data_IF_556656547335
#
_entry.id   IF_556656547335
#
_cell.length_a   1.000
_cell.length_b   1.000
_cell.length_c   1.000
_cell.angle_alpha   90.00
_cell.angle_beta   90.00
_cell.angle_gamma   90.00
#
_symmetry.space_group_name_H-M   'P 1'
#
loop_
_entity.id
_entity.type
_entity.pdbx_description
1 polymer ?
#
# COMPACT_ATOMS: atom_id res chain seq x y z
N UNK A 1 27.50 14.82 35.66
CA UNK A 1 27.92 14.46 34.60
C UNK A 1 28.71 15.46 33.49
N UNK A 2 29.80 15.16 33.82
CA UNK A 2 31.34 16.48 33.50
C UNK A 2 31.03 16.87 31.89
N UNK A 3 31.43 18.01 31.47
CA UNK A 3 31.30 18.50 30.19
C UNK A 3 32.84 17.14 29.83
N UNK A 4 33.91 17.00 30.41
CA UNK A 4 34.77 16.06 29.60
C UNK A 4 34.60 14.80 29.83
N UNK A 5 33.41 14.22 30.65
CA UNK A 5 32.73 13.17 29.66
C UNK A 5 32.17 13.01 28.22
N UNK A 6 31.51 14.33 28.44
CA UNK A 6 31.06 14.61 27.00
C UNK A 6 32.13 14.50 25.76
N UNK A 7 33.28 15.21 26.35
CA UNK A 7 34.23 15.49 25.02
C UNK A 7 34.79 13.96 25.15
N UNK A 8 35.08 13.16 25.61
CA UNK A 8 35.40 11.44 25.59
C UNK A 8 34.55 11.10 24.98
N UNK A 9 33.56 11.14 25.06
CA UNK A 9 32.25 10.44 24.20
C UNK A 9 32.40 10.15 22.94
N UNK A 10 32.44 11.85 22.37
CA UNK A 10 32.28 12.41 21.21
C UNK A 10 33.58 12.22 20.47
N UNK A 11 34.68 12.28 21.14
CA UNK A 11 36.07 12.17 20.53
C UNK A 11 36.31 10.51 20.39
N UNK A 12 35.75 9.55 20.96
CA UNK A 12 35.59 8.05 21.09
C UNK A 12 35.04 7.68 19.85
N UNK A 13 36.23 6.29 19.14
CA UNK A 13 35.87 6.11 18.26
C UNK A 13 35.06 4.95 18.49
N UNK A 14 34.45 4.65 19.41
CA UNK A 14 32.64 4.19 19.06
C UNK A 14 31.66 5.47 18.54
N UNK A 15 31.29 6.18 18.85
CA UNK A 15 30.65 7.06 18.94
C UNK A 15 30.77 7.94 17.02
N UNK A 16 32.15 8.44 16.88
CA UNK A 16 32.64 8.52 15.85
C UNK A 16 31.74 7.34 14.09
N UNK A 17 32.15 6.03 15.13
CA UNK A 17 32.08 5.15 13.98
C UNK A 17 30.20 4.93 13.99
N UNK A 18 29.68 4.77 15.15
CA UNK A 18 28.25 5.15 14.83
C UNK A 18 27.81 6.35 14.36
N UNK A 19 28.10 7.67 14.40
CA UNK A 19 27.76 8.53 14.18
C UNK A 19 28.42 8.69 11.99
N UNK A 20 29.15 7.99 11.95
CA UNK A 20 29.60 8.03 10.24
C UNK A 20 28.26 7.07 9.80
N UNK A 21 28.40 6.08 10.44
CA UNK A 21 27.41 4.09 9.95
C UNK A 21 25.89 5.08 9.51
N UNK A 22 25.25 5.91 10.60
CA UNK A 22 23.75 6.83 10.73
C UNK A 22 23.87 7.72 9.55
N UNK A 23 25.00 8.45 9.45
CA UNK A 23 24.80 9.61 8.76
C UNK A 23 25.00 9.27 7.16
N UNK A 24 25.83 8.29 7.04
CA UNK A 24 25.87 7.32 5.58
C UNK A 24 24.56 6.64 6.10
N UNK A 25 24.50 5.81 6.35
CA UNK A 25 22.88 5.03 5.54
C UNK A 25 21.77 5.90 5.32
N UNK A 26 21.80 7.40 6.19
CA UNK A 26 20.49 8.28 5.71
C UNK A 26 21.25 9.06 4.53
N UNK A 27 21.95 9.35 4.09
CA UNK A 27 22.77 9.39 2.88
C UNK A 27 22.56 9.10 1.98
N UNK A 28 22.95 7.56 2.14
CA UNK A 28 22.55 6.35 0.90
C UNK A 28 21.17 6.33 0.63
N UNK A 29 20.34 6.29 1.54
CA UNK A 29 19.34 6.05 1.49
C UNK A 29 18.20 7.21 0.70
N UNK A 30 18.93 8.48 1.07
CA UNK A 30 17.97 9.56 0.84
C UNK A 30 18.45 9.96 -0.67
N UNK A 31 19.97 9.53 -1.18
CA UNK A 31 20.09 9.55 -2.82
C UNK A 31 19.31 8.75 -3.18
N UNK A 32 19.09 7.36 -2.37
CA UNK A 32 17.95 6.26 -3.24
C UNK A 32 16.47 7.20 -3.04
N UNK A 33 15.79 7.80 -2.33
CA UNK A 33 14.71 8.18 -2.57
C UNK A 33 15.06 9.31 -3.62
N UNK A 34 15.86 10.32 -3.66
CA UNK A 34 16.17 11.72 -4.91
C UNK A 34 15.87 11.23 -6.00
N UNK A 35 16.64 9.50 -6.50
CA UNK A 35 16.32 9.20 -7.79
C UNK A 35 14.78 8.81 -8.12
N UNK A 36 14.22 8.57 -7.05
CA UNK A 36 12.66 8.30 -7.73
C UNK A 36 12.33 9.63 -7.75
N UNK A 37 12.43 11.01 -7.03
CA UNK A 37 11.98 12.05 -6.99
C UNK A 37 12.19 12.66 -7.98
N UNK A 38 13.53 12.28 -8.52
CA UNK A 38 13.75 12.75 -9.96
C UNK A 38 12.90 12.05 -11.41
N UNK A 39 12.94 10.81 -11.24
CA UNK A 39 11.48 9.89 -11.81
C UNK A 39 10.46 10.53 -12.26
N UNK A 40 10.05 10.84 -10.70
CA UNK A 40 8.69 11.79 -10.74
C UNK A 40 8.73 13.15 -11.50
N UNK A 41 9.62 13.77 -10.68
CA UNK A 41 9.79 14.93 -11.50
C UNK A 41 10.20 14.94 -13.30
N UNK A 42 10.78 14.34 -13.97
CA UNK A 42 10.43 13.95 -14.85
C UNK A 42 9.33 13.29 -15.44
N UNK A 43 8.81 12.40 -15.04
CA UNK A 43 6.98 12.46 -15.63
C UNK A 43 6.30 13.44 -15.53
N UNK A 44 6.48 13.98 -14.29
CA UNK A 44 5.19 15.36 -14.07
C UNK A 44 5.47 15.90 -15.40
N UNK A 45 7.15 16.78 -15.42
CA UNK A 45 7.34 17.33 -16.72
C UNK A 45 6.73 17.16 -17.97
N UNK A 46 7.28 15.76 -18.57
CA UNK A 46 6.34 15.15 -19.85
C UNK A 46 5.03 15.69 -19.74
N UNK A 47 4.20 15.04 -18.61
CA UNK A 47 2.99 15.48 -18.31
C UNK A 47 2.49 17.13 -18.78
N UNK A 48 3.33 17.88 -18.36
CA UNK A 48 2.99 19.22 -18.34
C UNK A 48 3.27 19.79 -20.04
N UNK A 49 4.30 19.08 -20.76
CA UNK A 49 4.61 19.57 -22.32
C UNK A 49 3.43 18.37 -23.05
N UNK A 50 2.46 17.85 -22.77
CA UNK A 50 1.76 16.49 -23.24
C UNK A 50 0.25 16.84 -22.90
N UNK A 51 0.37 17.93 -21.83
CA UNK A 51 -1.07 17.86 -21.43
C UNK A 51 -2.82 18.18 -22.22
N UNK A 52 -2.50 18.48 -23.27
CA UNK A 52 -3.61 18.69 -24.25
C UNK A 52 -4.24 17.13 -24.71
N UNK A 53 -3.25 15.83 -24.63
CA UNK A 53 -3.55 14.07 -25.23
C UNK A 53 -3.79 13.91 -24.09
N UNK A 54 -3.85 14.03 -22.35
CA UNK A 54 -3.95 14.19 -21.44
C UNK A 54 -5.68 14.28 -20.89
N UNK A 55 -6.08 15.55 -21.18
CA UNK A 55 -7.39 16.23 -21.25
C UNK A 55 -8.36 15.12 -21.68
N UNK A 56 -7.92 14.19 -23.03
CA UNK A 56 -8.93 13.65 -23.42
C UNK A 56 -9.75 12.09 -22.89
N UNK A 57 -8.58 12.31 -22.29
CA UNK A 57 -8.59 10.88 -21.36
C UNK A 57 -9.43 11.24 -20.10
N UNK A 58 -9.90 12.51 -19.98
CA UNK A 58 -10.81 12.97 -19.10
C UNK A 58 -12.32 12.76 -19.03
N UNK A 59 -12.74 11.96 -18.41
CA UNK A 59 -14.42 11.63 -18.05
C UNK A 59 -15.15 11.39 -19.71
N UNK A 60 -14.95 12.31 -20.49
CA UNK A 60 -15.46 12.11 -21.85
C UNK A 60 -15.24 10.54 -22.64
N UNK A 61 -13.91 10.43 -23.24
CA UNK A 61 -13.12 9.32 -22.97
C UNK A 61 -14.03 7.60 -22.43
N UNK A 62 -13.97 8.18 -21.14
CA UNK A 62 -14.85 6.68 -20.08
C UNK A 62 -16.01 6.60 -20.46
N UNK A 63 -16.89 7.75 -20.88
CA UNK A 63 -18.90 7.49 -21.26
C UNK A 63 -19.29 6.64 -22.02
N UNK A 64 -18.27 6.89 -23.26
CA UNK A 64 -18.19 6.27 -24.80
C UNK A 64 -17.77 5.38 -25.01
N UNK A 65 -17.67 4.17 -23.72
CA UNK A 65 -16.53 2.85 -24.33
C UNK A 65 -18.06 2.15 -23.70
N UNK A 66 -18.27 0.64 -24.26
CA UNK A 66 -19.43 -0.44 -23.97
C UNK A 66 -18.12 -1.16 -22.48
N UNK A 67 -19.66 -1.00 -21.90
CA UNK A 67 -19.68 -1.66 -20.56
C UNK A 67 -18.98 -3.23 -20.59
N UNK A 68 -17.91 -3.68 -20.34
CA UNK A 68 -17.65 -5.19 -20.16
C UNK A 68 -18.41 -5.79 -18.79
N UNK A 69 -18.07 -7.05 -19.11
CA UNK A 69 -18.68 -7.34 -17.34
C UNK A 69 -17.50 -7.64 -16.65
N UNK A 70 -17.93 -7.05 -15.25
CA UNK A 70 -17.04 -7.18 -14.24
C UNK A 70 -17.47 -7.80 -12.96
N UNK A 71 -16.53 -8.85 -12.52
CA UNK A 71 -16.69 -9.37 -11.13
C UNK A 71 -16.07 -8.55 -10.11
N UNK A 72 -16.73 -8.60 -9.27
CA UNK A 72 -16.07 -7.60 -8.00
C UNK A 72 -15.76 -8.45 -6.93
N UNK A 73 -14.53 -9.52 -6.21
CA UNK A 73 -14.44 -9.94 -5.49
C UNK A 73 -14.25 -9.58 -4.06
N UNK A 74 -15.46 -9.93 -3.07
CA UNK A 74 -15.21 -9.22 -1.44
C UNK A 74 -15.28 -10.71 -0.80
N UNK A 75 -13.69 -11.17 -0.21
CA UNK A 75 -13.60 -11.97 0.87
C UNK A 75 -13.96 -11.27 2.32
N UNK A 76 -14.82 -12.25 3.11
CA UNK A 76 -15.56 -11.64 4.25
C UNK A 76 -14.89 -12.91 5.25
N UNK A 77 -14.60 -12.77 6.36
CA UNK A 77 -14.37 -13.43 7.72
C UNK A 77 -14.83 -12.53 8.89
N UNK A 78 -16.25 -12.72 9.45
CA UNK A 78 -16.62 -12.00 10.11
C UNK A 78 -17.06 -10.26 9.83
N UNK A 79 -17.32 -10.31 8.70
CA UNK A 79 -17.72 -9.02 8.35
C UNK A 79 -19.36 -8.66 8.54
N UNK A 80 -20.40 -9.36 8.94
CA UNK A 80 -21.58 -9.15 8.90
C UNK A 80 -22.02 -8.06 9.43
N UNK A 81 -21.18 -7.14 10.09
CA UNK A 81 -21.44 -5.86 10.40
C UNK A 81 -21.26 -4.96 9.48
N UNK A 82 -20.44 -5.16 8.57
CA UNK A 82 -19.46 -4.07 7.34
C UNK A 82 -20.31 -4.79 6.04
N UNK A 83 -20.60 -5.91 6.11
CA UNK A 83 -20.92 -6.28 4.33
C UNK A 83 -21.91 -5.99 4.00
N UNK A 84 -22.79 -5.19 4.68
CA UNK A 84 -23.99 -4.54 4.44
C UNK A 84 -24.24 -3.25 3.80
N UNK A 85 -23.49 -2.44 4.65
CA UNK A 85 -23.28 -1.00 4.14
C UNK A 85 -22.58 -1.15 2.95
N UNK A 86 -21.27 -1.85 2.60
CA UNK A 86 -20.55 -2.08 1.57
C UNK A 86 -21.48 -1.96 0.24
N UNK A 87 -21.77 -2.82 0.56
CA UNK A 87 -23.08 -3.23 -0.95
C UNK A 87 -24.14 -2.69 -1.11
N UNK A 88 -24.82 -2.28 0.19
CA UNK A 88 -25.83 -0.91 -0.11
C UNK A 88 -24.91 0.09 -1.10
N UNK A 89 -23.90 0.45 -0.40
CA UNK A 89 -23.64 1.84 -0.96
C UNK A 89 -22.90 1.37 -2.66
N UNK A 90 -22.46 0.25 -2.71
CA UNK A 90 -21.79 -0.07 -3.83
C UNK A 90 -22.61 0.11 -5.14
N UNK A 91 -24.33 -0.41 -5.05
CA UNK A 91 -25.31 -0.50 -5.62
C UNK A 91 -25.64 1.11 -5.33
N UNK A 92 -25.77 1.71 -4.88
CA UNK A 92 -26.65 2.96 -4.93
C UNK A 92 -25.39 4.20 -5.33
N UNK A 93 -24.08 3.71 -5.53
CA UNK A 93 -22.97 4.76 -5.80
C UNK A 93 -22.44 4.58 -7.16
N UNK A 94 -22.28 3.55 -7.67
CA UNK A 94 -21.42 2.56 -8.75
C UNK A 94 -22.28 3.81 -10.01
N UNK A 95 -21.48 4.33 -10.88
CA UNK A 95 -21.85 4.48 -12.16
C UNK A 95 -21.86 3.47 -13.57
N UNK A 96 -21.96 2.34 -12.65
CA UNK A 96 -21.61 0.80 -14.22
C UNK A 96 -22.80 0.10 -13.83
N UNK A 97 -23.34 -0.47 -14.70
CA UNK A 97 -24.59 -1.63 -14.96
C UNK A 97 -24.30 -2.74 -15.31
N UNK A 98 -23.00 -3.19 -15.59
CA UNK A 98 -21.95 -4.87 -15.75
C UNK A 98 -21.27 -4.92 -14.72
N UNK A 99 -21.80 -4.97 -13.49
CA UNK A 99 -20.83 -5.63 -12.52
C UNK A 99 -22.13 -6.75 -11.62
N UNK A 100 -20.70 -7.78 -10.78
CA UNK A 100 -21.20 -8.22 -9.83
C UNK A 100 -20.43 -8.10 -8.96
N UNK A 101 -21.23 -8.13 -7.41
CA UNK A 101 -20.50 -8.77 -6.16
C UNK A 101 -20.60 -10.08 -5.90
N UNK A 102 -19.21 -10.59 -5.79
CA UNK A 102 -19.01 -11.98 -5.33
C UNK A 102 -18.73 -12.33 -4.39
N UNK A 103 -19.10 -12.52 -3.12
CA UNK A 103 -18.46 -11.92 -1.95
C UNK A 103 -18.47 -13.78 -1.07
N UNK A 104 -17.86 -13.68 -0.90
CA UNK A 104 -16.51 -14.98 -0.67
C UNK A 104 -16.66 -15.18 1.07
N UNK A 105 -17.67 -16.56 1.69
CA UNK A 105 -17.62 -16.57 3.11
C UNK A 105 -17.46 -17.87 3.28
N UNK A 106 -17.34 -18.02 4.85
CA UNK A 106 -16.79 -19.14 5.70
C UNK A 106 -17.82 -20.10 5.98
N UNK A 107 -18.32 -21.75 5.67
CA UNK A 107 -19.09 -22.32 6.19
C UNK A 107 -19.49 -21.98 7.94
N UNK A 108 -18.61 -21.81 8.57
CA UNK A 108 -18.65 -21.43 10.08
C UNK A 108 -18.70 -20.19 10.65
N UNK A 109 -19.01 -19.12 9.85
CA UNK A 109 -19.45 -17.92 9.88
C UNK A 109 -21.09 -17.58 9.79
N UNK A 110 -21.85 -18.40 10.65
CA UNK A 110 -23.19 -17.84 10.06
C UNK A 110 -23.60 -16.75 10.31
N UNK A 111 -23.02 -15.59 11.15
CA UNK A 111 -23.61 -14.15 11.09
C UNK A 111 -23.42 -14.03 9.29
N UNK A 112 -22.58 -13.75 9.10
CA UNK A 112 -21.66 -13.11 7.79
C UNK A 112 -22.72 -14.07 6.78
N UNK A 113 -22.83 -15.56 7.30
CA UNK A 113 -23.91 -16.01 5.74
C UNK A 113 -25.10 -15.54 6.13
N UNK A 114 -25.48 -15.42 7.14
CA UNK A 114 -27.56 -14.86 7.10
C UNK A 114 -27.40 -13.38 6.59
N UNK A 115 -26.39 -12.57 6.51
CA UNK A 115 -26.56 -11.21 6.46
C UNK A 115 -25.72 -11.21 4.94
N UNK A 116 -25.13 -11.83 4.21
CA UNK A 116 -24.90 -12.15 2.57
C UNK A 116 -25.97 -12.61 2.30
N UNK A 117 -26.82 -13.46 2.73
CA UNK A 117 -27.97 -14.31 2.08
C UNK A 117 -29.05 -13.09 2.18
N UNK A 118 -29.10 -12.43 2.99
CA UNK A 118 -29.65 -11.32 2.68
C UNK A 118 -29.69 -10.55 1.29
N UNK A 119 -28.75 -9.87 1.28
CA UNK A 119 -28.16 -9.20 0.02
C UNK A 119 -28.43 -10.31 -0.98
N UNK A 120 -28.19 -11.31 -0.94
CA UNK A 120 -28.48 -11.86 -2.17
C UNK A 120 -30.30 -12.14 -2.56
N UNK A 121 -30.67 -12.17 -1.79
CA UNK A 121 -32.57 -11.74 -2.06
C UNK A 121 -33.07 -10.32 -2.28
N UNK A 122 -31.73 -9.28 -1.59
CA UNK A 122 -32.54 -8.19 -1.90
C UNK A 122 -31.66 -7.97 -3.53
N UNK A 123 -31.13 -8.17 -3.82
CA UNK A 123 -30.02 -7.66 -5.01
C UNK A 123 -29.46 -9.08 -6.07
N UNK A 124 -30.67 -9.28 -6.53
CA UNK A 124 -30.50 -10.93 -6.81
C UNK A 124 -29.78 -10.80 -8.45
N UNK A 125 -30.25 -10.05 -8.72
CA UNK A 125 -28.75 -9.67 -10.21
C UNK A 125 -27.51 -9.29 -10.01
N UNK A 126 -27.11 -8.55 -8.65
CA UNK A 126 -25.72 -7.75 -8.35
C UNK A 126 -24.89 -8.78 -7.78
N UNK A 127 -25.89 -9.54 -6.91
CA UNK A 127 -25.14 -9.66 -5.52
C UNK A 127 -25.04 -11.70 -5.55
N UNK A 128 -23.86 -12.25 -6.00
CA UNK A 128 -23.55 -13.73 -5.42
C UNK A 128 -22.32 -14.00 -4.05
N UNK A 129 -23.01 -15.10 -3.25
CA UNK A 129 -22.25 -15.54 -2.11
C UNK A 129 -21.73 -17.10 -2.77
N UNK A 130 -20.26 -16.88 -2.26
CA UNK A 130 -19.89 -18.36 -2.70
C UNK A 130 -19.00 -18.34 -1.07
N UNK A 131 -19.70 -20.14 -0.52
CA UNK A 131 -19.15 -20.28 0.23
C UNK A 131 -18.27 -21.28 -0.13
N UNK A 132 -16.84 -20.83 0.70
CA UNK A 132 -15.69 -21.63 0.44
C UNK A 132 -15.87 -23.10 1.11
N UNK A 133 -15.35 -23.62 0.51
CA UNK A 133 -15.43 -25.35 1.22
C UNK A 133 -14.62 -25.99 2.13
N UNK A 134 -14.09 -25.24 3.18
CA UNK A 134 -12.99 -24.99 4.59
C UNK A 134 -13.73 -24.43 5.78
N UNK A 135 -13.88 -24.89 6.57
CA UNK A 135 -14.15 -23.74 7.63
C UNK A 135 -12.99 -22.89 7.96
N UNK A 136 -12.96 -21.42 8.33
CA UNK A 136 -12.80 -20.61 7.90
C UNK A 136 -11.66 -20.55 10.19
N UNK A 137 -10.73 -19.41 10.07
CA UNK A 137 -9.77 -18.37 9.18
C UNK A 137 -9.69 -19.72 8.41
N UNK A 138 -9.43 -19.63 7.10
CA UNK A 138 -8.16 -20.25 6.27
C UNK A 138 -7.27 -18.64 6.07
N UNK A 139 -6.85 -18.50 4.72
CA UNK A 139 -6.10 -17.17 4.49
C UNK A 139 -7.39 -16.14 3.54
N UNK A 140 -7.21 -15.25 3.28
CA UNK A 140 -7.47 -14.16 2.45
C UNK A 140 -7.41 -14.60 0.30
N UNK A 141 -6.51 -15.35 0.34
CA UNK A 141 -6.10 -15.86 -0.74
C UNK A 141 -6.61 -17.19 -1.24
N UNK A 142 -6.82 -17.80 0.11
CA UNK A 142 -7.69 -19.54 -0.29
C UNK A 142 -9.11 -18.66 -0.89
N UNK A 143 -9.56 -17.84 0.30
CA UNK A 143 -10.62 -17.17 -0.04
C UNK A 143 -11.26 -16.58 -1.40
N UNK A 144 -10.15 -16.02 -2.21
CA UNK A 144 -10.25 -15.56 -3.34
C UNK A 144 -9.97 -16.65 -4.40
N UNK A 145 -9.26 -17.49 -3.96
CA UNK A 145 -9.00 -18.62 -5.28
C UNK A 145 -10.53 -19.61 -5.17
N UNK A 146 -10.95 -19.69 -3.94
CA UNK A 146 -12.10 -20.27 -3.78
C UNK A 146 -13.76 -19.68 -4.67
N UNK A 147 -13.03 -18.20 -4.21
CA UNK A 147 -14.24 -17.51 -5.39
C UNK A 147 -13.87 -17.34 -6.66
N UNK A 148 -12.33 -17.43 -7.26
CA UNK A 148 -12.07 -17.62 -8.53
C UNK A 148 -12.46 -18.77 -9.41
N UNK A 149 -12.16 -19.71 -8.70
CA UNK A 149 -12.64 -20.78 -9.25
C UNK A 149 -14.69 -21.52 -9.01
N UNK A 150 -15.15 -20.48 -8.68
CA UNK A 150 -16.67 -20.54 -8.63
C UNK A 150 -16.99 -19.62 -9.44
N UNK A 151 -15.93 -18.77 -10.38
CA UNK A 151 -16.54 -17.77 -11.38
C UNK A 151 -16.67 -18.70 -12.77
N UNK A 152 -16.60 -19.84 -13.32
CA UNK A 152 -16.72 -20.57 -14.24
C UNK A 152 -18.54 -20.94 -13.68
N UNK A 153 -18.72 -21.25 -12.61
CA UNK A 153 -19.72 -21.83 -12.64
C UNK A 153 -21.15 -20.36 -12.67
N UNK A 154 -20.41 -19.36 -12.03
CA UNK A 154 -21.41 -17.91 -12.29
C UNK A 154 -22.03 -17.36 -13.88
N UNK A 155 -20.54 -17.40 -14.34
CA UNK A 155 -20.51 -16.59 -15.94
C UNK A 155 -21.27 -17.22 -16.58
N UNK A 156 -21.96 -18.76 -16.38
CA UNK A 156 -22.94 -19.00 -17.48
C UNK A 156 -22.55 -19.06 -19.24
N UNK A 157 -22.84 -18.30 -19.57
CA UNK A 157 -23.03 -17.64 -20.97
C UNK A 157 -22.29 -16.73 -20.95
N UNK A 158 -22.32 -15.70 -20.37
CA UNK A 158 -21.08 -14.48 -20.30
C UNK A 158 -20.27 -14.66 -19.45
N UNK A 159 -18.72 -14.24 -19.76
CA UNK A 159 -17.69 -14.76 -19.12
C UNK A 159 -17.57 -12.97 -18.32
N UNK A 160 -16.77 -13.08 -17.56
CA UNK A 160 -16.65 -12.31 -16.83
C UNK A 160 -14.77 -11.39 -17.85
N UNK A 161 -14.59 -10.21 -18.17
CA UNK A 161 -13.56 -9.63 -18.71
C UNK A 161 -12.57 -8.82 -17.72
N UNK A 162 -12.99 -8.85 -16.23
CA UNK A 162 -12.64 -7.95 -15.74
C UNK A 162 -12.67 -8.74 -13.72
N UNK A 163 -11.90 -8.69 -13.29
CA UNK A 163 -11.67 -9.36 -11.90
C UNK A 163 -11.04 -7.84 -11.02
N UNK A 164 -11.80 -7.43 -10.05
CA UNK A 164 -11.62 -6.97 -9.19
C UNK A 164 -11.72 -6.92 -8.07
N UNK A 165 -10.65 -6.42 -6.95
CA UNK A 165 -10.55 -6.74 -5.95
C UNK A 165 -11.26 -6.01 -4.40
N UNK A 166 -11.52 -6.09 -3.99
CA UNK A 166 -12.03 -4.95 -2.35
C UNK A 166 -12.20 -5.82 -1.20
N UNK A 167 -11.98 -5.16 -0.45
CA UNK A 167 -12.54 -5.80 0.93
C UNK A 167 -13.53 -4.82 1.41
N UNK A 168 -14.48 -5.61 2.43
CA UNK A 168 -15.87 -5.27 3.33
C UNK A 168 -16.16 -3.99 3.78
N UNK A 169 -15.07 -3.31 3.87
CA UNK A 169 -14.66 -2.05 4.55
C UNK A 169 -14.68 -0.87 3.62
N UNK A 170 -14.53 -1.35 2.33
CA UNK A 170 -14.17 -0.40 1.38
C UNK A 170 -15.59 0.41 1.04
N UNK A 171 -14.48 1.96 0.64
CA UNK A 171 -16.23 2.73 -0.22
C UNK A 171 -15.16 2.88 -2.07
N UNK A 172 -15.78 2.30 -2.69
CA UNK A 172 -15.46 1.81 -4.13
C UNK A 172 -15.86 3.45 -4.76
N UNK A 173 -15.09 4.17 -5.64
CA UNK A 173 -15.47 5.31 -5.86
C UNK A 173 -16.42 5.31 -7.16
N UNK A 174 -17.27 6.09 -7.40
CA UNK A 174 -18.41 5.96 -8.89
C UNK A 174 -18.16 5.59 -10.05
N UNK A 175 -17.05 6.06 -10.43
CA UNK A 175 -16.09 6.39 -12.11
C UNK A 175 -15.27 4.95 -11.90
N UNK A 176 -14.75 4.26 -11.28
CA UNK A 176 -13.82 3.28 -10.81
C UNK A 176 -13.73 1.77 -11.42
N UNK A 177 -14.97 1.57 -11.84
CA UNK A 177 -15.12 0.69 -13.41
C UNK A 177 -15.19 0.76 -13.98
N UNK A 178 -15.10 2.22 -14.72
CA UNK A 178 -15.05 2.34 -15.99
C UNK A 178 -13.86 2.96 -16.15
N UNK A 179 -13.26 3.54 -15.65
CA UNK A 179 -11.81 3.72 -15.31
C UNK A 179 -11.05 2.00 -15.57
N UNK A 180 -10.99 0.51 -14.93
CA UNK A 180 -10.67 -0.42 -14.99
C UNK A 180 -11.54 -0.90 -16.47
N UNK A 181 -12.72 -0.80 -16.86
CA UNK A 181 -13.07 -1.19 -18.33
C UNK A 181 -12.34 -0.72 -19.30
N UNK A 182 -11.95 0.94 -19.08
CA UNK A 182 -11.54 1.71 -20.27
C UNK A 182 -9.54 1.53 -20.03
N UNK A 183 -9.05 0.78 -19.72
CA UNK A 183 -7.54 0.46 -19.36
C UNK A 183 -7.59 -0.64 -19.69
N UNK A 184 -8.49 -1.35 -18.97
CA UNK A 184 -7.87 -3.05 -19.34
C UNK A 184 -8.11 -3.52 -20.41
N UNK A 185 -9.74 -3.36 -21.20
CA UNK A 185 -10.72 -3.94 -22.46
C UNK A 185 -9.91 -2.99 -23.24
N UNK A 186 -9.64 -1.76 -23.31
CA UNK A 186 -9.15 -0.88 -24.61
C UNK A 186 -8.03 -0.41 -24.89
N UNK A 187 -7.29 -0.27 -24.04
CA UNK A 187 -5.92 -0.17 -23.25
C UNK A 187 -4.95 -1.11 -23.76
N UNK A 188 -5.71 -2.09 -23.12
CA UNK A 188 -5.11 -3.68 -23.06
C UNK A 188 -4.18 -4.22 -21.82
N UNK A 189 -4.29 -3.41 -20.99
CA UNK A 189 -3.67 -3.48 -20.01
C UNK A 189 -3.87 -4.67 -18.82
N UNK A 190 -2.98 -5.52 -18.74
CA UNK A 190 -3.47 -6.76 -18.00
C UNK A 190 -3.56 -6.62 -16.23
N UNK A 191 -3.24 -5.70 -15.54
CA UNK A 191 -3.34 -5.75 -14.21
C UNK A 191 -3.33 -3.87 -13.96
N UNK A 192 -4.59 -3.51 -13.25
CA UNK A 192 -4.40 -2.09 -13.16
C UNK A 192 -4.63 -1.46 -11.12
N UNK A 193 -3.55 -1.19 -10.93
CA UNK A 193 -3.82 -0.65 -9.40
C UNK A 193 -4.38 0.90 -9.01
N UNK A 194 -5.40 1.25 -9.19
CA UNK A 194 -6.04 2.75 -8.55
C UNK A 194 -5.20 2.87 -6.76
N UNK A 195 -5.58 4.81 -6.67
CA UNK A 195 -5.00 4.77 -5.47
C UNK A 195 -6.27 4.02 -3.94
N UNK A 196 -5.51 3.86 -3.00
CA UNK A 196 -5.89 4.18 -1.89
C UNK A 196 -5.49 4.78 -1.49
N UNK A 197 -6.74 5.43 -0.64
CA UNK A 197 -6.87 6.60 0.23
C UNK A 197 -7.32 6.53 1.66
N UNK A 198 -6.83 6.61 2.41
CA UNK A 198 -7.32 6.44 3.71
C UNK A 198 -8.60 7.97 3.69
N UNK A 199 -9.64 7.78 4.27
CA UNK A 199 -10.74 8.31 4.59
C UNK A 199 -9.96 9.19 5.51
N UNK A 200 -10.58 10.74 5.25
CA UNK A 200 -10.36 12.06 6.23
C UNK A 200 -11.00 11.92 7.48
N UNK A 201 -10.48 11.95 8.58
CA UNK A 201 -10.30 11.82 10.13
C UNK A 201 -10.23 13.32 10.49
N UNK A 202 -10.97 13.22 11.54
CA UNK A 202 -10.14 14.31 12.20
C UNK A 202 -8.94 14.73 13.01
N UNK A 203 -8.36 15.91 12.68
CA UNK A 203 -6.65 16.13 12.80
C UNK A 203 -5.98 15.53 13.98
N UNK A 204 -6.50 15.48 15.00
CA UNK A 204 -6.05 14.85 16.36
C UNK A 204 -5.84 13.56 16.12
N UNK A 205 -6.44 12.50 15.23
CA UNK A 205 -5.95 11.48 14.80
C UNK A 205 -4.64 10.85 14.57
N UNK A 206 -4.17 10.90 15.14
CA UNK A 206 -2.73 11.29 14.45
C UNK A 206 -1.92 9.70 14.13
N UNK A 207 -2.46 8.44 14.73
CA UNK A 207 -2.85 7.03 14.00
C UNK A 207 -2.87 7.47 12.83
N UNK A 208 -3.93 7.40 12.61
CA UNK A 208 -4.69 7.06 11.60
C UNK A 208 -4.22 8.08 10.04
N UNK A 209 -3.87 9.28 10.25
CA UNK A 209 -3.09 10.02 9.52
C UNK A 209 -1.78 10.04 9.48
N UNK A 210 -1.28 8.93 9.89
CA UNK A 210 0.44 8.61 9.41
C UNK A 210 0.37 7.43 7.75
N UNK A 211 -0.93 6.70 8.09
CA UNK A 211 -1.12 6.23 6.92
C UNK A 211 -1.68 6.83 5.54
N UNK A 212 -2.24 7.91 6.20
CA UNK A 212 -2.69 9.15 5.11
C UNK A 212 -1.77 9.68 4.53
N UNK A 213 -0.77 9.93 5.34
CA UNK A 213 0.41 10.91 4.73
C UNK A 213 1.74 9.77 4.12
N UNK A 214 1.77 8.58 4.26
CA UNK A 214 2.19 7.49 3.88
C UNK A 214 1.79 6.99 2.20
N UNK A 215 0.40 6.83 2.16
CA UNK A 215 0.03 6.70 1.26
C UNK A 215 -0.12 7.69 0.08
N UNK A 216 -0.45 9.03 0.89
CA UNK A 216 -0.46 9.88 -0.17
C UNK A 216 1.00 10.36 -0.90
N UNK A 217 1.93 9.38 -0.36
CA UNK A 217 3.55 9.81 -0.61
C UNK A 217 3.59 8.93 -1.67
N UNK A 218 3.47 7.80 -0.89
CA UNK A 218 3.43 6.56 -1.78
C UNK A 218 2.91 6.21 -3.38
N UNK A 219 2.05 6.66 -3.23
CA UNK A 219 0.68 6.41 -4.37
C UNK A 219 1.07 7.85 -5.57
N UNK A 220 1.38 9.01 -5.07
CA UNK A 220 1.38 10.22 -6.13
C UNK A 220 2.73 10.29 -6.61
N UNK A 221 3.95 9.15 -6.21
CA UNK A 221 5.62 9.56 -6.73
C UNK A 221 5.90 7.95 -6.50
N UNK A 222 5.71 7.16 -5.73
CA UNK A 222 6.85 6.17 -6.10
C UNK A 222 6.01 4.89 -6.50
N UNK A 223 4.78 4.45 -6.60
CA UNK A 223 4.40 3.77 -7.78
C UNK A 223 4.41 4.27 -8.89
N UNK A 224 4.57 5.65 -9.39
CA UNK A 224 4.64 5.89 -11.03
C UNK A 224 6.01 6.16 -11.06
N UNK A 225 7.01 6.54 -10.34
CA UNK A 225 8.79 5.81 -10.32
C UNK A 225 8.61 4.74 -10.31
N UNK A 226 8.18 3.79 -9.81
CA UNK A 226 8.37 2.25 -10.25
C UNK A 226 7.89 1.59 -11.64
N UNK A 227 6.97 2.36 -11.81
CA UNK A 227 6.34 2.14 -13.39
C UNK A 227 7.45 2.15 -14.47
N UNK A 228 7.32 3.28 -13.73
CA UNK A 228 8.45 4.36 -15.39
C UNK A 228 9.95 4.43 -14.92
N UNK A 229 10.43 3.26 -14.21
CA UNK A 229 11.99 2.52 -14.35
C UNK A 229 11.28 1.17 -15.05
N UNK A 230 10.16 0.75 -15.27
CA UNK A 230 9.91 -0.78 -16.21
C UNK A 230 9.75 -1.64 -15.08
N UNK A 231 9.57 -1.09 -13.51
CA UNK A 231 9.59 -2.71 -12.91
C UNK A 231 7.74 -2.93 -12.87
N UNK A 232 7.77 -3.64 -11.90
CA UNK A 232 5.99 -4.27 -11.66
C UNK A 232 5.63 -3.20 -10.94
N UNK A 233 4.21 -3.05 -11.07
CA UNK A 233 3.80 -2.34 -9.83
C UNK A 233 2.50 -3.02 -9.00
N UNK A 234 2.84 -3.23 -7.45
CA UNK A 234 2.21 -3.86 -6.36
C UNK A 234 0.79 -3.64 -6.37
N UNK A 235 0.20 -4.75 -6.35
CA UNK A 235 -1.63 -5.04 -5.65
C UNK A 235 -1.26 -4.70 -3.91
N UNK A 236 -1.99 -3.70 -3.95
CA UNK A 236 -2.42 -3.68 -2.75
C UNK A 236 -4.00 -4.09 -2.06
N UNK A 237 -4.56 -5.34 -2.80
CA UNK A 237 -5.65 -6.29 -2.54
C UNK A 237 -6.83 -5.79 -2.24
N UNK A 238 -6.78 -4.34 -2.75
CA UNK A 238 -8.14 -3.51 -2.77
C UNK A 238 -8.20 -2.46 -3.93
N UNK A 239 -9.20 -2.48 -4.64
CA UNK A 239 -9.17 -0.61 -5.86
C UNK A 239 -7.87 -1.21 -6.94
N UNK A 240 -7.74 -2.88 -7.37
CA UNK A 240 -6.74 -3.55 -7.99
C UNK A 240 -7.85 -4.45 -8.88
N UNK A 241 -7.49 -4.13 -10.44
CA UNK A 241 -8.40 -5.03 -11.31
C UNK A 241 -7.62 -5.63 -12.15
N UNK A 242 -7.67 -6.43 -12.56
CA UNK A 242 -7.25 -7.88 -12.91
C UNK A 242 -7.37 -8.19 -14.82
N UNK A 243 -7.20 -8.54 -15.74
CA UNK A 243 -7.83 -8.77 -16.64
C UNK A 243 -7.94 -10.52 -16.52
N UNK A 244 -9.16 -10.76 -16.61
CA UNK A 244 -9.93 -12.46 -16.83
C UNK A 244 -8.67 -13.39 -16.79
N UNK A 245 -8.59 -13.18 -18.30
CA UNK A 245 -7.13 -13.78 -18.94
C UNK A 245 -5.72 -13.80 -18.04
N UNK A 246 -5.57 -12.87 -17.79
CA UNK A 246 -4.20 -12.63 -16.89
C UNK A 246 -4.01 -13.69 -15.94
N UNK A 247 -5.51 -13.57 -15.09
CA UNK A 247 -5.62 -14.14 -13.83
C UNK A 247 -5.79 -15.70 -14.53
N UNK A 248 -6.28 -16.72 -15.45
CA UNK A 248 -6.09 -17.70 -15.88
C UNK A 248 -4.99 -17.94 -16.14
N UNK A 249 -4.06 -17.13 -16.75
CA UNK A 249 -2.03 -17.27 -16.86
C UNK A 249 -1.64 -17.85 -15.53
N UNK A 250 -2.36 -17.22 -14.54
CA UNK A 250 -1.49 -17.81 -13.10
C UNK A 250 -1.84 -19.08 -12.73
N UNK A 251 -3.39 -19.07 -12.78
CA UNK A 251 -3.70 -20.37 -12.09
C UNK A 251 -3.71 -21.14 -13.42
N UNK A 252 -2.86 -21.78 -13.94
CA UNK A 252 -2.51 -22.61 -15.58
C UNK A 252 -1.35 -23.07 -14.79
N UNK A 253 -0.17 -22.16 -14.23
CA UNK A 253 1.20 -22.12 -13.52
C UNK A 253 1.15 -22.67 -12.63
N UNK A 254 0.37 -22.12 -11.42
CA UNK A 254 0.52 -22.60 -10.05
C UNK A 254 -0.68 -23.90 -9.65
N UNK A 255 -1.29 -23.81 -10.21
CA UNK A 255 -2.88 -24.21 -9.96
C UNK A 255 -3.79 -23.64 -9.19
N UNK A 256 -3.61 -22.10 -8.74
CA UNK A 256 -3.70 -21.58 -7.76
C UNK A 256 -3.29 -19.74 -8.12
N UNK A 257 -4.28 -18.79 -7.98
CA UNK A 257 -3.88 -17.35 -8.47
C UNK A 257 -3.13 -16.98 -7.13
N UNK A 258 -3.59 -16.97 -6.42
CA UNK A 258 -3.03 -16.51 -5.21
C UNK A 258 -2.62 -17.39 -3.91
N UNK A 259 -1.24 -17.02 -3.33
CA UNK A 259 -0.84 -17.97 -2.59
C UNK A 259 -0.84 -18.11 -0.62
N UNK A 260 -1.39 -18.72 -0.01
CA UNK A 260 -2.20 -19.43 0.72
C UNK A 260 -1.08 -18.61 1.91
N UNK A 261 0.12 -19.14 1.13
CA UNK A 261 1.30 -19.09 2.51
C UNK A 261 1.93 -17.93 2.74
N UNK A 262 1.44 -16.66 1.49
CA UNK A 262 1.59 -15.24 1.49
C UNK A 262 0.68 -14.93 2.63
N UNK A 263 1.25 -13.96 3.11
CA UNK A 263 0.57 -13.03 4.16
C UNK A 263 -0.16 -11.48 3.35
N UNK A 264 0.73 -11.62 1.77
CA UNK A 264 0.39 -10.62 0.82
C UNK A 264 0.44 -11.45 -0.46
N UNK A 265 -0.77 -11.72 -0.83
CA UNK A 265 -1.04 -12.60 -1.66
C UNK A 265 -1.08 -11.94 -2.89
N UNK A 266 -1.79 -10.67 -2.94
CA UNK A 266 -1.49 -9.47 -3.75
C UNK A 266 -0.64 -9.26 -4.62
N UNK A 267 0.52 -8.53 -3.14
CA UNK A 267 1.74 -8.32 -3.89
C UNK A 267 2.52 -9.35 -4.28
N UNK A 268 2.63 -10.60 -4.35
CA UNK A 268 2.96 -12.07 -4.71
C UNK A 268 2.35 -12.46 -6.39
N UNK A 269 1.10 -12.17 -6.37
CA UNK A 269 0.40 -12.19 -7.74
C UNK A 269 0.85 -11.13 -8.62
N UNK A 270 0.85 -9.54 -7.97
CA UNK A 270 1.82 -8.89 -9.59
C UNK A 270 2.97 -8.79 -9.54
N UNK A 271 4.07 -9.80 -8.96
CA UNK A 271 5.15 -10.41 -9.18
C UNK A 271 5.45 -10.96 -10.20
N UNK A 272 4.50 -12.62 -10.04
CA UNK A 272 4.79 -13.33 -10.76
C UNK A 272 3.80 -13.08 -12.23
N UNK A 273 2.83 -11.98 -12.20
CA UNK A 273 1.77 -11.61 -13.36
C UNK A 273 3.09 -10.81 -14.51
N UNK A 274 3.92 -9.99 -13.58
CA UNK A 274 5.33 -9.17 -14.29
C UNK A 274 6.62 -10.02 -14.50
N UNK A 275 6.87 -11.18 -13.64
CA UNK A 275 8.17 -11.85 -14.59
C UNK A 275 7.20 -13.09 -15.74
N UNK A 276 5.75 -12.93 -16.05
CA UNK A 276 5.26 -13.65 -17.06
C UNK A 276 4.73 -12.77 -18.61
N UNK A 277 5.58 -11.52 -18.13
CA UNK A 277 5.25 -10.36 -18.95
C UNK A 277 4.47 -9.64 -19.14
N UNK A 278 2.82 -10.00 -17.98
CA UNK A 278 2.18 -9.25 -18.18
C UNK A 278 2.35 -7.66 -17.43
N UNK A 279 2.05 -6.45 -17.77
CA UNK A 279 2.32 -5.43 -17.40
C UNK A 279 0.69 -4.60 -16.46
N UNK A 280 2.07 -4.77 -15.55
CA UNK A 280 1.14 -4.29 -14.40
C UNK A 280 1.18 -2.51 -14.14
N UNK A 281 0.34 -1.75 -14.07
CA UNK A 281 0.27 -0.10 -14.27
C UNK A 281 -0.52 0.47 -12.90
N UNK A 282 -0.21 1.38 -12.34
CA UNK A 282 -0.77 2.31 -11.32
C UNK A 282 -1.01 3.18 -12.31
N UNK A 283 -2.86 3.61 -11.70
CA UNK A 283 -3.41 4.51 -12.60
C UNK A 283 -3.92 6.04 -11.56
N UNK A 284 -3.58 6.85 -11.42
CA UNK A 284 -3.88 8.12 -11.18
C UNK A 284 -4.41 9.62 -11.73
N UNK A 285 -6.52 8.83 -12.27
CA UNK A 285 -7.40 9.30 -12.94
C UNK A 285 -8.36 10.50 -12.23
N UNK A 286 -8.54 11.57 -12.15
CA UNK A 286 -9.14 12.59 -11.71
C UNK A 286 -10.73 12.46 -12.33
N UNK A 287 -12.13 12.28 -11.79
CA UNK A 287 -13.57 12.66 -12.61
C UNK A 287 -13.38 13.82 -13.14
N UNK A 288 -14.60 14.27 -13.07
CA UNK A 288 -15.37 15.08 -13.98
C UNK A 288 -15.41 16.43 -12.55
N UNK A 289 -15.18 16.24 -11.05
CA UNK A 289 -15.19 17.30 -10.22
C UNK A 289 -13.67 17.53 -10.25
N UNK A 290 -12.69 16.47 -10.67
CA UNK A 290 -11.18 16.71 -10.58
C UNK A 290 -10.94 15.87 -9.47
N UNK A 291 -11.78 15.11 -8.49
CA UNK A 291 -11.61 14.12 -7.48
C UNK A 291 -10.48 13.34 -7.93
N UNK A 292 -9.88 12.52 -7.05
CA UNK A 292 -9.11 11.46 -7.69
C UNK A 292 -9.89 10.06 -7.41
N UNK A 293 -10.03 8.91 -8.24
CA UNK A 293 -10.75 7.77 -8.64
C UNK A 293 -9.70 6.99 -7.65
N UNK A 294 -10.13 6.77 -6.60
CA UNK A 294 -9.18 5.98 -5.39
C UNK A 294 -10.65 5.30 -4.52
N UNK A 295 -10.07 3.85 -4.32
CA UNK A 295 -10.74 3.28 -2.69
C UNK A 295 -10.12 3.90 -2.03
N UNK A 296 -11.14 4.11 -0.75
CA UNK A 296 -11.13 4.45 0.30
C UNK A 296 -11.38 3.50 1.62
N UNK A 297 -11.18 3.64 2.25
CA UNK A 297 -11.18 2.89 3.70
C UNK A 297 -10.51 3.25 4.90
N UNK A 298 -11.16 3.05 5.93
CA UNK A 298 -10.61 3.05 7.40
C UNK A 298 -9.67 2.69 7.98
N UNK A 299 -8.52 3.24 8.33
CA UNK A 299 -7.51 2.90 9.01
C UNK A 299 -7.30 3.17 10.41
N UNK A 300 -6.22 1.66 11.06
CA UNK A 300 -6.12 1.66 12.98
C UNK A 300 -5.72 3.15 13.03
N UNK A 301 -6.48 3.56 14.30
CA UNK A 301 -7.01 4.85 15.04
C UNK A 301 -5.66 4.29 16.42
N UNK A 302 -5.40 3.52 16.78
CA UNK A 302 -4.10 2.76 17.26
C UNK A 302 -3.05 2.31 17.36
N UNK A 303 -2.12 3.08 18.03
CA UNK A 303 -0.74 3.04 17.86
C UNK A 303 -0.42 1.21 17.85
N UNK A 304 -1.16 0.60 18.66
CA UNK A 304 -1.15 -0.79 18.95
C UNK A 304 -2.03 -1.76 17.38
N UNK A 305 -3.09 -1.44 16.88
CA UNK A 305 -3.17 -1.70 15.20
C UNK A 305 -2.71 -1.48 14.51
N UNK A 306 -1.76 -0.31 14.07
CA UNK A 306 -1.11 -0.12 13.66
C UNK A 306 0.03 -0.94 13.18
N UNK A 307 0.95 -1.14 14.60
CA UNK A 307 2.16 -2.03 14.59
C UNK A 307 1.41 -3.00 14.24
N UNK A 308 0.68 -3.76 14.64
CA UNK A 308 0.54 -5.34 13.87
C UNK A 308 -0.04 -5.24 12.68
N UNK A 309 -0.60 -4.46 12.17
CA UNK A 309 -1.21 -4.53 10.33
C UNK A 309 0.19 -4.23 9.85
N UNK A 310 0.96 -2.80 10.26
CA UNK A 310 2.50 -2.92 9.36
C UNK A 310 3.21 -3.83 9.44
N UNK A 311 3.24 -4.92 10.75
CA UNK A 311 4.26 -5.63 10.84
C UNK A 311 3.93 -6.89 9.86
N UNK A 312 2.70 -7.09 9.89
CA UNK A 312 1.82 -7.83 8.00
C UNK A 312 2.54 -7.23 7.20
N UNK A 313 2.64 -5.90 6.57
CA UNK A 313 3.24 -6.33 5.69
C UNK A 313 4.41 -6.09 5.28
N UNK A 314 5.04 -5.58 6.15
CA UNK A 314 6.64 -6.02 6.66
C UNK A 314 7.17 -7.74 6.19
N UNK A 315 6.29 -7.90 6.81
CA UNK A 315 6.29 -9.52 6.52
C UNK A 315 6.17 -10.20 5.69
N UNK A 316 5.11 -9.98 4.81
CA UNK A 316 4.72 -10.34 3.43
C UNK A 316 5.46 -9.62 2.36
N UNK A 317 5.98 -8.14 2.16
CA UNK A 317 6.68 -7.84 1.37
C UNK A 317 7.81 -8.07 1.35
N UNK A 318 8.72 -7.64 2.45
CA UNK A 318 10.46 -7.65 2.43
C UNK A 318 10.32 -9.25 2.81
N UNK A 319 10.13 -9.53 3.74
CA UNK A 319 10.82 -10.66 4.67
C UNK A 319 10.42 -12.45 3.75
N UNK A 320 8.93 -13.01 3.62
CA UNK A 320 8.25 -13.82 2.78
C UNK A 320 8.55 -13.47 1.15
N UNK A 321 8.24 -12.19 0.56
CA UNK A 321 8.44 -11.66 -0.54
C UNK A 321 10.15 -12.02 -0.68
N UNK A 322 10.94 -12.16 -0.14
CA UNK A 322 12.70 -12.65 -0.58
C UNK A 322 12.51 -13.53 -0.08
N UNK A 323 11.93 -14.59 0.79
CA UNK A 323 12.04 -15.98 0.54
C UNK A 323 11.09 -17.23 -0.61
N UNK A 324 10.09 -16.29 -1.16
CA UNK A 324 9.66 -17.14 -2.66
C UNK A 324 10.07 -16.46 -3.25
N UNK A 325 10.31 -15.12 -3.57
CA UNK A 325 10.70 -14.32 -5.36
C UNK A 325 12.62 -14.27 -4.85
N UNK A 326 13.23 -14.16 -4.26
CA UNK A 326 14.49 -14.20 -4.13
C UNK A 326 15.11 -13.13 -4.74
N UNK A 327 15.60 -12.70 -5.56
CA UNK A 327 15.76 -11.53 -6.66
C UNK A 327 15.83 -11.96 -7.91
N UNK A 328 14.71 -11.70 -8.61
CA UNK A 328 14.45 -12.61 -9.56
C UNK A 328 13.86 -11.27 -10.67
N UNK A 329 14.31 -11.61 -12.14
CA UNK A 329 13.81 -10.33 -13.00
C UNK A 329 15.17 -9.37 -13.19
N UNK A 330 15.10 -8.51 -14.15
CA UNK A 330 16.12 -7.76 -14.53
C UNK A 330 16.44 -6.43 -13.58
N UNK A 331 17.27 -5.70 -14.05
CA UNK A 331 18.01 -4.68 -12.63
C UNK A 331 16.77 -3.85 -12.44
N UNK A 332 15.86 -3.11 -12.73
CA UNK A 332 14.84 -2.53 -12.45
C UNK A 332 14.29 -3.22 -11.43
N UNK A 333 13.78 -4.53 -11.37
CA UNK A 333 12.99 -4.97 -10.29
C UNK A 333 13.57 -5.48 -8.85
N UNK A 334 14.71 -6.27 -9.53
CA UNK A 334 15.80 -5.85 -8.40
C UNK A 334 16.09 -4.72 -7.49
N UNK A 335 16.14 -3.89 -8.07
CA UNK A 335 16.16 -2.62 -7.34
C UNK A 335 15.24 -2.26 -6.65
N UNK A 336 13.50 -2.67 -7.13
CA UNK A 336 12.53 -2.25 -6.74
C UNK A 336 12.14 -3.18 -5.24
N UNK A 337 12.45 -4.52 -5.83
CA UNK A 337 12.66 -5.45 -4.88
C UNK A 337 13.97 -4.95 -3.53
N UNK A 338 14.66 -4.97 -3.88
CA UNK A 338 15.40 -3.98 -2.58
C UNK A 338 14.95 -2.87 -2.00
N UNK A 339 14.55 -1.63 -2.70
CA UNK A 339 13.87 -1.04 -2.09
C UNK A 339 12.46 -1.26 -0.73
N UNK A 340 11.90 -2.63 -1.05
CA UNK A 340 10.65 -2.65 -0.65
C UNK A 340 11.32 -3.08 0.47
N UNK A 341 12.89 -4.11 0.70
CA UNK A 341 13.24 -4.82 1.51
C UNK A 341 14.28 -4.32 2.83
N UNK A 342 14.77 -2.62 1.87
CA UNK A 342 15.73 -1.66 2.50
C UNK A 342 14.85 -0.97 3.84
N UNK A 343 12.93 -1.30 3.57
CA UNK A 343 12.37 -0.76 4.57
C UNK A 343 12.46 -1.14 6.21
N UNK A 344 12.65 -2.21 6.44
CA UNK A 344 13.06 -2.85 7.60
C UNK A 344 14.16 -2.45 8.19
N UNK A 345 14.94 -1.85 7.31
CA UNK A 345 16.63 -1.57 8.03
C UNK A 345 16.30 0.04 8.11
N UNK A 346 15.41 0.76 7.35
CA UNK A 346 15.40 2.34 7.45
C UNK A 346 14.47 2.28 9.08
N UNK A 347 13.60 1.07 9.43
CA UNK A 347 13.18 1.27 10.85
C UNK A 347 14.08 1.21 11.87
N UNK A 348 15.21 0.63 11.93
CA UNK A 348 16.09 0.91 12.38
C UNK A 348 16.76 1.83 12.59
N UNK A 349 17.51 2.57 11.59
CA UNK A 349 18.04 3.44 11.29
C UNK A 349 17.43 4.51 11.55
N UNK A 350 15.87 5.21 11.55
CA UNK A 350 15.47 5.74 12.24
C UNK A 350 16.07 5.93 13.86
N UNK A 351 15.51 5.12 14.46
CA UNK A 351 15.88 5.62 15.98
C UNK A 351 17.08 5.46 16.22
N UNK A 352 17.77 5.08 15.59
CA UNK A 352 19.83 4.84 15.64
C UNK A 352 20.08 6.84 15.44
N UNK A 353 18.98 7.28 14.66
CA UNK A 353 19.20 8.65 13.95
C UNK A 353 18.49 9.40 15.69
N UNK A 354 18.04 9.29 15.93
CA UNK A 354 17.42 9.67 17.30
C UNK A 354 18.16 9.74 18.54
N UNK A 355 18.73 8.68 18.38
CA UNK A 355 19.69 8.29 19.41
C UNK A 355 21.34 9.15 19.24
N UNK A 356 21.42 9.51 18.00
CA UNK A 356 22.67 10.39 17.37
C UNK A 356 22.16 11.85 17.93
N UNK A 357 21.22 12.27 17.66
CA UNK A 357 20.48 13.40 17.62
C UNK A 357 20.28 13.79 19.03
N UNK A 358 19.65 12.99 20.03
CA UNK A 358 19.87 12.99 21.39
C UNK A 358 21.27 13.75 21.99
N UNK A 359 21.89 12.41 21.64
CA UNK A 359 23.36 12.85 21.96
C UNK A 359 24.13 13.99 21.69
N UNK A 360 23.86 14.24 20.05
CA UNK A 360 24.39 15.64 19.92
C UNK A 360 24.20 16.86 20.48
N UNK A 361 22.21 16.48 21.11
CA UNK A 361 21.67 17.95 21.79
C UNK A 361 21.70 17.94 22.93
N UNK A 362 22.24 16.87 23.77
CA UNK A 362 22.74 17.13 25.30
C UNK A 362 23.50 17.63 25.73
N UNK A 363 24.95 18.50 25.50
CA UNK A 363 25.69 19.26 25.95
C UNK A 363 24.77 20.69 25.80
N UNK A 364 23.85 20.86 24.56
CA UNK A 364 23.29 22.30 24.44
C UNK A 364 22.23 22.14 25.53
N UNK A 365 21.24 20.81 25.76
CA UNK A 365 20.14 21.14 26.80
C UNK A 365 20.67 21.31 28.41
N UNK A 366 21.80 20.62 28.59
CA UNK A 366 22.63 20.58 29.82
C UNK A 366 23.05 21.74 30.34
N UNK A 367 23.85 23.10 29.44
CA UNK A 367 24.42 24.39 29.41
C UNK A 367 25.70 23.72 29.56
N UNK A 368 26.52 22.81 28.92
CA UNK A 368 27.86 22.12 28.99
C UNK A 368 28.57 22.66 28.46
N UNK A 369 30.24 22.97 28.63
CA UNK A 369 30.96 24.05 27.65
C UNK A 369 30.96 22.80 26.45
N UNK A 370 31.06 23.48 25.13
CA UNK A 370 31.50 22.72 24.22
C UNK A 370 32.41 22.24 23.46
N UNK A 371 33.39 21.57 24.22
CA UNK A 371 35.21 20.73 23.97
C UNK A 371 34.75 20.50 22.96
N UNK A 372 34.11 20.01 22.77
CA UNK A 372 33.85 18.59 21.42
C UNK A 372 33.56 19.37 20.17
N UNK A 373 34.75 18.94 19.15
CA UNK A 373 34.33 19.23 17.57
C UNK A 373 34.27 18.58 16.94
N UNK A 374 33.19 18.41 16.21
CA UNK A 374 32.50 17.42 15.17
C UNK A 374 33.36 17.39 14.21
N UNK A 375 34.02 15.97 12.86
CA UNK A 375 34.98 16.20 12.34
C UNK A 375 34.54 16.45 10.67
N UNK A 376 35.14 17.54 10.43
CA UNK A 376 34.18 18.58 8.85
C UNK A 376 33.61 17.36 7.86
N UNK A 377 34.14 15.94 7.42
CA UNK A 377 33.72 15.02 6.63
C UNK A 377 32.30 14.74 7.17
N UNK A 378 32.24 13.87 8.82
CA UNK A 378 30.94 14.20 9.19
C UNK A 378 30.34 15.27 9.59
N UNK A 379 30.36 16.09 9.88
CA UNK A 379 29.46 18.04 9.23
C UNK A 379 28.98 17.72 8.16
N UNK A 380 29.37 17.26 6.85
CA UNK A 380 29.38 17.31 5.93
C UNK A 380 28.10 16.43 5.43
N UNK A 381 28.46 15.02 6.19
CA UNK A 381 27.33 13.97 5.85
C UNK A 381 26.12 14.16 6.71
N UNK A 382 25.84 14.95 7.92
CA UNK A 382 25.03 15.67 8.30
C UNK A 382 24.45 16.60 7.80
N UNK A 383 25.13 17.73 7.13
CA UNK A 383 24.30 18.67 6.38
C UNK A 383 23.47 18.16 4.87
N UNK A 384 24.06 17.11 4.55
CA UNK A 384 23.53 16.16 3.04
C UNK A 384 22.17 15.44 4.02
N UNK A 385 22.61 14.82 4.90
CA UNK A 385 21.14 13.66 5.17
C UNK A 385 20.10 14.73 6.03
N UNK A 386 20.66 16.10 6.48
CA UNK A 386 19.23 16.90 6.50
C UNK A 386 18.81 17.60 5.79
N UNK A 387 19.34 17.66 4.37
CA UNK A 387 18.69 18.53 3.49
C UNK A 387 18.18 17.42 2.51
N UNK A 388 18.79 15.88 2.42
CA UNK A 388 17.87 15.35 2.24
C UNK A 388 16.39 15.05 3.15
N UNK A 389 16.57 14.84 4.01
CA UNK A 389 15.49 14.67 5.43
C UNK A 389 14.47 15.98 4.96
N UNK A 390 14.82 17.18 4.85
CA UNK A 390 13.84 18.12 4.10
C UNK A 390 13.44 18.37 3.22
N UNK A 391 14.24 17.70 1.75
CA UNK A 391 13.60 17.15 0.91
C UNK A 391 12.24 16.13 1.28
N UNK A 392 12.73 15.19 1.83
CA UNK A 392 11.45 14.27 2.24
C UNK A 392 10.27 14.47 2.54
N UNK A 393 10.33 15.77 3.60
CA UNK A 393 9.33 16.60 4.56
C UNK A 393 8.68 16.97 3.44
N UNK A 394 9.35 18.02 2.37
CA UNK A 394 8.42 19.13 1.65
C UNK A 394 7.62 18.08 0.69
N UNK A 395 8.02 17.04 0.12
CA UNK A 395 7.71 16.14 -0.80
C UNK A 395 6.71 15.62 -0.20
N UNK A 396 6.63 14.76 1.06
CA UNK A 396 5.46 14.16 1.98
C UNK A 396 4.20 14.86 2.02
N UNK A 397 4.46 16.37 2.58
CA UNK A 397 3.69 17.14 2.71
C UNK A 397 3.29 17.90 1.03
N UNK A 398 3.70 18.40 0.00
CA UNK A 398 3.28 18.24 -0.90
C UNK A 398 1.98 16.93 -1.79
N UNK A 399 2.46 15.92 -1.48
CA UNK A 399 1.59 14.24 -1.56
C UNK A 399 0.30 14.30 -0.76
N UNK A 400 0.32 14.69 0.58
CA UNK A 400 -0.50 15.60 1.60
C UNK A 400 -1.61 16.27 0.98
N UNK A 401 -1.03 17.19 0.06
CA UNK A 401 -1.53 18.48 -0.02
C UNK A 401 -2.72 18.05 -1.39
N UNK A 402 -1.87 17.08 -1.90
CA UNK A 402 -2.75 16.97 -3.26
C UNK A 402 -3.84 15.80 -3.22
N UNK A 403 -4.03 15.28 -2.34
CA UNK A 403 -5.02 14.20 -1.90
C UNK A 403 -5.77 14.49 -1.11
N UNK A 404 -5.74 15.67 -0.02
CA UNK A 404 -6.11 16.19 0.99
C UNK A 404 -6.24 17.29 1.35
N UNK A 405 -5.94 18.49 2.14
CA UNK A 405 -5.69 19.95 2.70
C UNK A 405 -4.39 20.21 2.54
N UNK A 406 -4.21 21.52 2.52
CA UNK A 406 -2.71 22.22 2.66
C UNK A 406 -3.00 22.44 4.54
N UNK A 407 -4.05 22.43 5.28
CA UNK A 407 -4.30 22.31 6.58
C UNK A 407 -3.37 20.56 7.09
N UNK A 408 -3.82 19.34 6.59
CA UNK A 408 -3.04 18.69 7.06
C UNK A 408 -1.99 18.19 6.23
N UNK A 409 -1.40 18.96 5.63
CA UNK A 409 -0.06 18.98 5.06
C UNK A 409 1.24 19.45 5.58
N UNK A 410 0.51 20.41 6.67
CA UNK A 410 1.56 21.08 7.95
C UNK A 410 1.82 20.34 9.12
N UNK A 411 0.64 19.34 9.40
CA UNK A 411 0.65 18.49 10.35
C UNK A 411 1.69 17.36 10.19
N UNK A 412 2.26 16.63 8.85
CA UNK A 412 2.87 16.04 8.73
C UNK A 412 4.11 15.98 9.50
N UNK A 413 4.69 16.74 9.88
CA UNK A 413 5.92 17.23 10.75
C UNK A 413 5.51 16.25 11.88
N UNK A 414 4.54 16.52 12.51
CA UNK A 414 4.05 15.95 14.20
C UNK A 414 3.90 14.52 13.80
N UNK A 415 2.89 14.03 12.41
CA UNK A 415 2.89 12.97 12.16
C UNK A 415 4.34 11.64 11.74
N UNK A 416 5.44 12.51 11.08
CA UNK A 416 6.60 11.75 11.11
C UNK A 416 7.30 10.91 12.27
N UNK A 417 7.06 11.86 13.01
CA UNK A 417 7.77 10.73 14.55
C UNK A 417 6.85 9.74 14.42
N UNK A 418 5.60 9.98 14.65
CA UNK A 418 4.75 8.93 15.17
C UNK A 418 4.76 7.52 14.27
N UNK A 419 4.94 8.31 12.79
CA UNK A 419 5.19 6.99 11.88
C UNK A 419 6.62 6.43 12.17
N UNK A 420 7.38 7.06 12.22
CA UNK A 420 8.82 6.19 12.47
C UNK A 420 8.69 5.53 13.86
N UNK A 421 8.33 5.71 14.65
CA UNK A 421 8.03 4.65 16.08
C UNK A 421 7.27 3.65 15.32
N UNK A 422 6.27 4.00 14.98
CA UNK A 422 5.70 2.93 14.59
C UNK A 422 5.78 1.98 13.62
N UNK A 423 7.20 2.63 12.54
CA UNK A 423 7.50 1.39 11.33
C UNK A 423 8.63 0.67 12.67
N UNK A 424 9.50 1.48 12.96
CA UNK A 424 10.66 0.42 14.00
C UNK A 424 9.82 -0.39 14.74
N UNK A 425 9.01 -0.28 15.33
CA UNK A 425 8.25 -1.03 16.23
C UNK A 425 7.60 -2.33 15.31
N UNK A 426 7.27 -2.38 14.22
CA UNK A 426 6.49 -2.70 12.99
C UNK A 426 7.70 -4.11 12.55
N UNK A 427 8.90 -3.15 11.88
CA UNK A 427 10.00 -3.54 11.71
C UNK A 427 10.67 -4.81 12.81
N UNK A 428 10.82 -4.47 13.64
CA UNK A 428 11.36 -5.17 14.62
C UNK A 428 10.45 -6.51 15.11
N UNK A 429 9.43 -5.95 15.32
CA UNK A 429 8.29 -7.20 15.40
C UNK A 429 8.07 -8.31 14.08
N UNK A 430 8.15 -7.60 12.72
CA UNK A 430 8.52 -8.19 12.05
C UNK A 430 9.59 -9.18 11.67
N UNK A 431 10.66 -8.73 11.94
CA UNK A 431 12.04 -9.66 12.06
C UNK A 431 11.88 -10.89 13.16
N UNK A 432 11.56 -10.25 14.26
CA UNK A 432 11.40 -10.86 15.60
C UNK A 432 10.08 -12.38 15.12
N UNK A 433 9.06 -12.33 14.85
CA UNK A 433 8.17 -13.10 14.15
C UNK A 433 8.52 -14.04 13.53
N UNK A 434 9.16 -13.38 11.85
CA UNK A 434 9.42 -13.83 10.99
C UNK A 434 10.77 -15.08 11.33
N UNK A 435 11.57 -14.70 11.96
CA UNK A 435 12.43 -15.95 12.78
C UNK A 435 11.82 -16.83 13.69
N UNK A 436 10.96 -16.65 14.14
CA UNK A 436 10.25 -17.46 15.52
C UNK A 436 9.32 -18.31 15.15
N UNK A 437 8.59 -17.70 14.13
CA UNK A 437 7.63 -18.48 13.49
C UNK A 437 7.94 -19.33 12.01
N UNK A 438 9.00 -19.25 11.61
CA UNK A 438 9.79 -19.80 10.72
C UNK A 438 8.93 -21.14 10.44
N UNK A 439 8.54 -21.26 9.18
CA UNK A 439 7.49 -23.17 9.48
C UNK A 439 6.75 -23.01 9.73
N UNK A 440 5.77 -22.00 10.45
CA UNK A 440 4.49 -22.28 11.17
C UNK A 440 3.29 -21.33 10.36
N UNK A 441 2.06 -22.00 9.42
CA UNK A 441 0.96 -21.36 8.66
C UNK A 441 0.47 -19.42 9.87
N UNK A 442 0.91 -18.57 9.41
CA UNK A 442 0.57 -17.35 10.19
C UNK A 442 -1.11 -17.00 9.89
N UNK A 443 -2.18 -17.60 10.98
CA UNK A 443 -3.41 -17.27 10.58
C UNK A 443 -3.76 -16.20 9.84
N UNK A 444 -5.08 -15.88 9.05
CA UNK A 444 -5.76 -14.60 8.53
C UNK A 444 -6.44 -13.73 10.14
N UNK A 445 -5.43 -13.26 10.44
CA UNK A 445 -5.92 -12.28 11.91
C UNK A 445 -6.19 -10.73 11.23
N UNK A 446 -7.29 -10.40 10.53
CA UNK A 446 -7.88 -9.29 10.52
C UNK A 446 -7.61 -8.29 11.23
N UNK A 447 -7.58 -7.30 11.26
CA UNK A 447 -7.61 -5.93 12.44
C UNK A 447 -9.38 -5.78 12.58
N UNK A 448 -10.15 -5.75 13.47
CA UNK A 448 -11.31 -5.29 13.37
C UNK A 448 -11.26 -4.17 12.81
N UNK A 449 -12.29 -4.60 11.74
CA UNK A 449 -12.79 -3.37 10.52
C UNK A 449 -14.04 -2.88 10.90
N UNK A 450 -13.95 -1.13 10.66
CA UNK A 450 -15.30 -0.13 11.05
C UNK A 450 -15.55 -0.05 9.02
N UNK A 451 -17.31 0.00 9.12
CA UNK A 451 -17.49 0.57 8.30
C UNK A 451 -17.52 2.41 8.37
N UNK A 452 -17.29 3.09 7.63
CA UNK A 452 -17.61 4.72 7.89
C UNK A 452 -19.19 5.06 7.83
N UNK A 453 -19.59 5.60 9.54
CA UNK A 453 -20.79 6.14 9.39
C UNK A 453 -21.38 6.87 8.33
N UNK A 454 -20.50 7.81 8.35
CA UNK A 454 -20.97 8.53 6.44
C UNK A 454 -19.56 9.36 6.12
N UNK A 455 -19.60 8.74 4.70
CA UNK A 455 -18.57 8.95 3.98
C UNK A 455 -19.39 9.64 2.71
#
# INVERSE_FOLDING_TARGET
MTAELFANIFSSAYFLAFAYIVAGVFTISGMDDLLFDLLYLKWRLRRLFYWQAIREFTSEALANHAEHRIAILVPCWRESNVIGRMVKRAADSLEYQNYMLIIGVYPNDAATIRAVGRLVKQYPKLVRMVVNPQSGPTTKADNLNSMLNALHRIEAKKRFRIVVLHDSEDIIHPHSLRVFNYLICYLGKDMVQLPVLPLEQPAWDLVHWTYADEFAENHLRHMIAREEVGSFVPSAGVGTAYRRESLEVLQHYHQRVFHPDSLTEDYSSAIELHHRGHGTIFAIIRDRDGQVVATRSLFPHTVKAAIRQKTRWIIGIALQGWAHHGWQGHSCVKYTLFRDRKQVLVGFANIAGYILLIILMAPKILRLDESFSIPDPLWHLFIIATSMFVLRLVMRMSAVWTFYSFKHSLLVIVRYLIANYINFMAAYLAVYKFFKLYNQPIPWDKTAHEFPRSA
#
